data_IF_298281312557
#
_entry.id   IF_298281312557
#
_cell.length_a   1.000
_cell.length_b   1.000
_cell.length_c   1.000
_cell.angle_alpha   90.00
_cell.angle_beta   90.00
_cell.angle_gamma   90.00
#
_symmetry.space_group_name_H-M   'P 1'
#
loop_
_entity.id
_entity.type
_entity.pdbx_description
1 polymer ?
#
# COMPACT_ATOMS: atom_id res chain seq x y z
N UNK A 1 -0.11 29.29 10.01
CA UNK A 1 -0.90 29.58 9.29
C UNK A 1 -1.77 29.77 8.49
N UNK A 2 -3.18 30.53 9.04
CA UNK A 2 -4.68 29.60 9.29
C UNK A 2 -4.69 29.30 7.47
N UNK A 3 -5.76 28.55 7.27
CA UNK A 3 -6.88 28.18 6.71
C UNK A 3 -8.38 27.77 7.28
N UNK A 4 -9.14 27.93 6.45
CA UNK A 4 -10.71 27.89 6.37
C UNK A 4 -11.04 29.46 6.70
N UNK A 5 -10.66 30.29 6.42
CA UNK A 5 -11.05 31.40 5.12
C UNK A 5 -10.24 32.58 5.49
N UNK A 6 -8.64 32.28 5.99
CA UNK A 6 -7.71 33.68 6.21
C UNK A 6 -7.00 33.74 5.02
N UNK A 7 -6.11 34.64 5.24
CA UNK A 7 -5.36 35.21 3.78
C UNK A 7 -4.44 34.34 3.59
N UNK A 8 -4.69 33.12 1.90
CA UNK A 8 -3.19 32.20 1.61
C UNK A 8 -2.68 33.30 0.84
N UNK A 9 -1.12 33.10 1.24
CA UNK A 9 -0.17 33.89 0.51
C UNK A 9 -0.06 33.33 -1.15
N UNK A 10 -0.22 34.16 -1.74
CA UNK A 10 0.24 33.83 -3.17
C UNK A 10 0.76 32.91 -3.46
N UNK A 11 2.34 32.70 -2.78
CA UNK A 11 3.12 31.23 -3.12
C UNK A 11 2.96 30.49 -2.57
N UNK A 12 2.19 30.30 -0.91
CA UNK A 12 1.22 29.16 -1.08
C UNK A 12 0.16 28.32 -1.82
N UNK A 13 -0.26 29.45 -2.48
CA UNK A 13 -1.56 29.10 -3.73
C UNK A 13 -0.59 28.24 -4.83
N UNK A 14 0.35 29.03 -5.61
CA UNK A 14 0.91 28.67 -6.95
C UNK A 14 2.25 27.81 -6.60
N UNK A 15 2.97 27.86 -5.89
CA UNK A 15 4.18 27.01 -5.17
C UNK A 15 4.35 25.97 -4.49
N UNK A 16 3.51 26.26 -3.26
CA UNK A 16 3.36 25.44 -1.94
C UNK A 16 3.35 24.27 -2.02
N UNK A 17 3.06 23.83 -0.65
CA UNK A 17 2.02 22.66 -0.50
C UNK A 17 0.30 22.46 -0.81
N UNK A 18 0.06 21.94 -2.24
CA UNK A 18 -0.98 21.68 -2.59
C UNK A 18 -2.36 22.09 -2.14
N UNK A 19 -1.94 23.42 -1.84
CA UNK A 19 -3.20 24.23 -1.28
C UNK A 19 -4.03 24.43 -2.42
N UNK A 20 -3.76 24.71 -3.64
CA UNK A 20 -4.59 24.92 -4.71
C UNK A 20 -5.32 23.46 -5.18
N UNK A 21 -4.99 22.40 -5.20
CA UNK A 21 -5.66 21.26 -5.21
C UNK A 21 -6.80 20.96 -3.67
N UNK A 22 -6.49 21.67 -3.08
CA UNK A 22 -7.41 21.64 -1.37
C UNK A 22 -8.23 22.39 -2.07
N UNK A 23 -7.96 23.03 -2.03
CA UNK A 23 -9.15 24.88 -2.41
C UNK A 23 -10.38 24.69 -3.33
N UNK A 24 -9.73 23.74 -4.55
CA UNK A 24 -10.28 23.43 -5.73
C UNK A 24 -11.11 22.15 -5.78
N UNK A 25 -11.08 21.07 -4.62
CA UNK A 25 -11.31 20.52 -4.54
C UNK A 25 -12.84 20.87 -3.17
N UNK A 26 -12.20 21.42 -2.39
CA UNK A 26 -13.50 21.60 -1.22
C UNK A 26 -14.50 22.60 -1.78
N UNK A 27 -14.24 23.52 -2.75
CA UNK A 27 -15.50 24.38 -3.63
C UNK A 27 -15.77 23.50 -4.69
N UNK A 28 -15.38 22.53 -4.89
CA UNK A 28 -16.26 21.54 -6.42
C UNK A 28 -17.30 21.15 -6.27
N UNK A 29 -18.49 21.78 -6.66
CA UNK A 29 -20.13 21.62 -6.69
C UNK A 29 -20.60 20.17 -7.11
N UNK A 30 -19.59 19.56 -8.27
CA UNK A 30 -19.99 18.24 -8.51
C UNK A 30 -19.22 17.78 -9.72
N UNK A 31 -18.79 16.54 -9.57
CA UNK A 31 -17.91 15.74 -11.17
C UNK A 31 -19.10 15.59 -11.73
N UNK A 32 -18.24 16.01 -12.83
CA UNK A 32 -18.85 15.37 -14.30
C UNK A 32 -19.58 14.10 -14.36
N UNK A 33 -19.12 13.25 -13.41
CA UNK A 33 -19.52 11.77 -13.50
C UNK A 33 -21.11 12.12 -12.60
N UNK A 34 -21.24 12.49 -11.19
CA UNK A 34 -22.51 13.04 -10.62
C UNK A 34 -22.94 13.82 -11.25
N UNK A 35 -22.70 14.63 -12.17
CA UNK A 35 -23.27 15.26 -13.47
C UNK A 35 -24.25 14.82 -14.18
N UNK A 36 -23.32 13.73 -14.90
CA UNK A 36 -23.99 12.67 -15.97
C UNK A 36 -24.88 11.81 -15.54
N UNK A 37 -24.72 11.01 -14.15
CA UNK A 37 -25.49 10.22 -13.63
C UNK A 37 -26.92 11.28 -13.26
N UNK A 38 -27.18 12.14 -12.66
CA UNK A 38 -28.47 13.11 -12.34
C UNK A 38 -29.06 13.55 -13.88
N UNK A 39 -28.30 13.86 -14.83
CA UNK A 39 -28.66 14.44 -15.80
C UNK A 39 -28.84 13.70 -17.06
N UNK A 40 -28.21 12.58 -16.87
CA UNK A 40 -27.75 11.73 -18.00
C UNK A 40 -26.75 12.60 -19.21
N UNK A 41 -26.14 12.15 -20.07
CA UNK A 41 -25.10 12.50 -21.17
C UNK A 41 -25.75 13.19 -21.96
N UNK A 42 -25.81 14.38 -22.19
CA UNK A 42 -26.24 15.10 -23.69
C UNK A 42 -25.92 14.69 -24.86
N UNK A 43 -26.89 13.99 -25.75
CA UNK A 43 -27.09 14.10 -26.94
C UNK A 43 -25.81 14.95 -27.62
N UNK A 44 -25.46 13.84 -28.57
CA UNK A 44 -24.07 14.30 -29.58
C UNK A 44 -24.59 15.37 -30.35
N UNK A 45 -24.42 16.60 -30.07
CA UNK A 45 -24.70 17.69 -31.32
C UNK A 45 -23.43 18.10 -31.90
N UNK A 46 -23.46 17.11 -33.05
CA UNK A 46 -22.21 17.85 -34.14
C UNK A 46 -23.01 18.86 -35.04
N UNK A 47 -22.32 20.23 -34.84
CA UNK A 47 -23.02 21.29 -36.07
C UNK A 47 -24.23 21.24 -36.30
N UNK A 48 -24.99 21.36 -34.78
CA UNK A 48 -26.58 21.75 -34.78
C UNK A 48 -27.09 20.30 -34.84
N UNK A 49 -26.30 19.79 -35.50
CA UNK A 49 -27.27 18.08 -35.62
C UNK A 49 -27.55 16.98 -34.71
N UNK A 50 -28.79 16.79 -34.12
CA UNK A 50 -28.93 15.35 -33.13
C UNK A 50 -28.75 14.25 -34.28
N UNK A 51 -27.44 13.60 -33.50
CA UNK A 51 -26.75 12.50 -34.12
C UNK A 51 -27.28 11.68 -32.71
N UNK A 52 -28.36 10.79 -32.70
CA UNK A 52 -28.71 9.87 -31.98
C UNK A 52 -27.75 8.56 -32.14
N UNK A 53 -26.98 7.71 -31.56
CA UNK A 53 -26.81 6.16 -31.25
C UNK A 53 -28.38 5.45 -32.18
N UNK A 54 -27.77 4.76 -32.93
CA UNK A 54 -29.56 3.82 -33.19
C UNK A 54 -29.38 2.30 -32.16
N UNK A 55 -28.14 2.31 -31.58
CA UNK A 55 -28.22 1.04 -30.29
C UNK A 55 -27.31 1.46 -29.18
N UNK A 56 -27.52 1.38 -28.02
CA UNK A 56 -26.20 1.31 -26.87
C UNK A 56 -25.70 -0.29 -26.19
N UNK A 57 -26.28 -1.43 -27.37
CA UNK A 57 -25.65 -2.97 -27.08
C UNK A 57 -24.14 -2.48 -27.34
N UNK A 58 -23.26 -3.02 -26.60
CA UNK A 58 -21.76 -3.42 -26.40
C UNK A 58 -21.20 -4.87 -26.38
N UNK A 59 -21.18 -5.27 -27.36
CA UNK A 59 -20.15 -6.68 -26.83
C UNK A 59 -18.63 -6.44 -27.11
N UNK A 60 -18.34 -6.49 -26.33
CA UNK A 60 -16.81 -6.67 -26.21
C UNK A 60 -15.94 -8.36 -26.10
N UNK A 61 -15.54 -8.77 -27.05
CA UNK A 61 -14.82 -9.49 -27.51
C UNK A 61 -13.33 -9.99 -27.23
N UNK A 62 -13.59 -10.50 -25.92
CA UNK A 62 -11.53 -10.82 -25.28
C UNK A 62 -10.96 -12.15 -26.16
N UNK A 63 -9.63 -11.73 -26.26
CA UNK A 63 -8.73 -12.28 -27.07
C UNK A 63 -8.64 -13.65 -25.87
N UNK A 64 -8.81 -14.54 -26.18
CA UNK A 64 -8.48 -15.72 -24.86
C UNK A 64 -6.54 -15.65 -24.83
N UNK A 65 -5.88 -15.53 -25.07
CA UNK A 65 -4.38 -15.31 -25.86
C UNK A 65 -4.16 -14.21 -24.59
N UNK A 66 -4.80 -13.13 -25.25
CA UNK A 66 -4.46 -11.80 -24.16
C UNK A 66 -4.97 -12.10 -22.71
N UNK A 67 -6.56 -12.75 -22.60
CA UNK A 67 -6.70 -12.73 -20.96
C UNK A 67 -6.14 -13.93 -20.20
N UNK A 68 -5.11 -14.74 -20.88
CA UNK A 68 -4.42 -16.17 -20.41
C UNK A 68 -2.86 -15.18 -20.05
N UNK A 69 -2.85 -14.00 -20.58
CA UNK A 69 -1.19 -13.68 -20.57
C UNK A 69 -0.83 -13.22 -19.05
N UNK A 70 -0.45 -14.23 -18.01
CA UNK A 70 0.19 -13.94 -16.67
C UNK A 70 1.68 -13.22 -16.74
N UNK A 71 1.94 -12.37 -15.55
CA UNK A 71 3.32 -12.02 -16.07
C UNK A 71 4.45 -12.92 -15.44
N UNK A 72 5.32 -13.05 -15.90
CA UNK A 72 6.37 -14.20 -15.23
C UNK A 72 6.65 -13.55 -14.23
N UNK A 73 6.89 -14.16 -12.65
CA UNK A 73 7.52 -13.33 -11.13
C UNK A 73 8.40 -14.40 -11.13
N UNK A 74 9.58 -13.92 -10.48
CA UNK A 74 11.05 -14.58 -9.93
C UNK A 74 10.46 -15.45 -9.30
N UNK A 75 11.35 -16.13 -7.98
CA UNK A 75 11.75 -16.76 -7.31
C UNK A 75 11.88 -15.10 -5.97
N UNK A 76 12.58 -14.52 -6.38
CA UNK A 76 13.27 -13.15 -5.19
C UNK A 76 11.68 -11.81 -5.70
N UNK A 77 11.83 -11.88 -3.99
CA UNK A 77 10.35 -10.54 -3.55
C UNK A 77 10.96 -8.96 -5.12
N UNK A 78 9.87 -9.22 -5.48
CA UNK A 78 9.83 -8.38 -6.57
C UNK A 78 9.36 -6.94 -5.88
N UNK A 79 8.75 -6.79 -4.93
CA UNK A 79 8.41 -5.45 -4.11
C UNK A 79 9.23 -5.26 -2.34
N UNK A 80 9.71 -4.13 -2.03
CA UNK A 80 10.10 -3.81 -0.81
C UNK A 80 9.16 -4.57 0.55
N UNK A 81 7.66 -4.43 0.22
CA UNK A 81 7.06 -5.26 0.94
C UNK A 81 6.79 -6.74 1.29
N UNK A 82 7.58 -7.34 0.07
CA UNK A 82 7.66 -8.83 0.29
C UNK A 82 8.59 -9.45 0.89
N UNK A 83 10.06 -8.42 0.72
CA UNK A 83 11.49 -8.25 1.60
C UNK A 83 10.90 -8.23 2.53
N UNK A 84 10.53 -7.16 3.23
CA UNK A 84 10.29 -7.02 5.12
C UNK A 84 9.49 -7.96 5.30
N UNK A 85 8.10 -8.34 4.79
CA UNK A 85 7.93 -9.42 5.39
C UNK A 85 8.66 -10.87 5.34
N UNK A 86 9.63 -11.07 4.16
CA UNK A 86 10.51 -12.21 4.62
C UNK A 86 10.99 -11.95 5.25
N UNK A 87 12.27 -10.76 5.53
CA UNK A 87 12.86 -10.61 7.11
C UNK A 87 11.95 -10.73 8.31
N UNK A 88 11.27 -10.22 8.42
CA UNK A 88 10.34 -10.79 10.01
C UNK A 88 9.88 -12.02 9.95
N UNK A 89 9.75 -12.53 9.46
CA UNK A 89 9.84 -14.26 8.94
C UNK A 89 10.77 -14.87 9.34
N UNK A 90 11.47 -14.63 9.00
CA UNK A 90 13.18 -15.13 9.24
C UNK A 90 13.81 -14.56 10.62
N UNK A 91 13.62 -12.76 10.92
CA UNK A 91 13.80 -12.87 12.40
C UNK A 91 13.10 -13.62 13.51
N UNK A 92 11.46 -13.83 13.27
CA UNK A 92 10.88 -14.67 14.19
C UNK A 92 11.55 -16.38 13.88
N UNK A 93 11.77 -16.73 12.87
CA UNK A 93 12.47 -18.37 12.95
C UNK A 93 13.48 -18.06 13.74
N UNK A 94 14.59 -17.17 13.19
CA UNK A 94 15.49 -17.65 14.53
C UNK A 94 15.82 -17.29 15.77
N UNK A 95 14.35 -16.15 16.31
CA UNK A 95 14.08 -16.15 17.80
C UNK A 95 14.01 -17.17 18.13
N UNK A 96 12.95 -18.34 17.20
CA UNK A 96 12.55 -19.62 17.68
C UNK A 96 14.02 -20.57 18.18
N UNK A 97 14.68 -20.82 16.76
CA UNK A 97 15.74 -21.23 17.00
C UNK A 97 16.96 -20.90 18.02
N UNK A 98 16.66 -19.57 18.20
CA UNK A 98 17.24 -19.17 19.65
C UNK A 98 17.27 -19.75 21.29
N UNK A 99 15.69 -19.54 20.98
CA UNK A 99 15.08 -20.30 22.25
C UNK A 99 15.21 -22.16 22.06
N UNK A 100 14.79 -22.36 21.62
CA UNK A 100 15.25 -24.27 20.99
C UNK A 100 16.08 -24.78 21.42
N UNK A 101 17.52 -23.54 21.14
CA UNK A 101 18.96 -23.43 20.92
C UNK A 101 19.24 -23.58 22.67
N UNK A 102 18.61 -22.46 23.03
CA UNK A 102 18.93 -22.05 24.73
C UNK A 102 18.21 -22.86 25.53
N UNK A 103 16.95 -23.55 25.48
CA UNK A 103 16.11 -24.90 25.59
C UNK A 103 17.08 -26.31 25.92
N UNK A 104 17.86 -26.23 24.59
CA UNK A 104 18.71 -27.53 24.47
C UNK A 104 19.98 -27.28 25.50
N UNK A 105 20.40 -26.17 25.66
CA UNK A 105 21.78 -26.06 26.24
C UNK A 105 21.65 -25.78 27.96
N UNK A 106 20.56 -25.37 28.30
CA UNK A 106 20.47 -24.48 30.03
C UNK A 106 19.46 -25.99 30.38
N UNK A 107 18.80 -26.38 29.64
CA UNK A 107 17.86 -27.35 30.29
C UNK A 107 16.33 -27.01 30.49
N UNK A 108 14.97 -27.38 30.39
CA UNK A 108 13.72 -26.84 30.60
C UNK A 108 13.37 -25.81 31.58
N UNK A 109 14.15 -25.74 32.76
CA UNK A 109 13.81 -25.41 33.76
C UNK A 109 14.58 -24.68 34.89
N UNK A 110 15.42 -23.51 34.05
CA UNK A 110 16.60 -22.92 34.87
C UNK A 110 15.99 -21.64 34.58
N UNK A 111 15.47 -20.55 35.74
CA UNK A 111 15.13 -19.43 35.69
C UNK A 111 16.43 -18.44 34.96
N UNK A 112 16.06 -17.03 34.53
CA UNK A 112 17.25 -16.67 33.79
C UNK A 112 18.15 -16.28 34.23
N UNK A 113 17.97 -15.79 35.83
CA UNK A 113 19.01 -15.24 36.74
C UNK A 113 19.71 -17.26 36.81
N UNK A 114 19.31 -18.26 36.56
CA UNK A 114 20.79 -19.50 36.66
C UNK A 114 21.27 -19.44 35.37
N UNK A 115 20.16 -19.70 34.62
CA UNK A 115 20.83 -19.31 33.26
C UNK A 115 22.52 -18.71 32.90
N UNK A 116 22.33 -17.06 33.00
CA UNK A 116 23.07 -16.30 33.34
C UNK A 116 24.48 -16.89 34.61
N UNK A 117 24.08 -17.02 35.33
CA UNK A 117 25.10 -17.83 36.62
C UNK A 117 25.91 -19.24 36.20
N UNK A 118 25.25 -20.17 35.65
CA UNK A 118 25.67 -21.23 35.14
C UNK A 118 26.63 -20.92 34.02
N UNK A 119 26.60 -20.03 33.04
CA UNK A 119 27.75 -19.54 32.03
C UNK A 119 28.72 -18.78 32.41
N UNK A 120 28.35 -18.34 33.31
CA UNK A 120 29.73 -17.74 34.54
C UNK A 120 30.46 -18.56 35.06
N UNK A 121 30.16 -19.94 35.54
CA UNK A 121 30.60 -20.69 36.13
C UNK A 121 31.25 -21.62 34.83
N UNK A 122 30.61 -21.97 33.63
CA UNK A 122 31.51 -22.57 32.90
C UNK A 122 32.79 -21.60 32.01
N UNK A 123 32.11 -20.33 32.21
CA UNK A 123 33.86 -19.44 31.81
C UNK A 123 34.65 -19.60 32.45
N UNK A 124 34.41 -19.47 33.76
CA UNK A 124 35.30 -19.69 35.06
C UNK A 124 35.92 -20.70 35.15
N UNK A 125 35.61 -22.18 34.54
CA UNK A 125 36.28 -23.22 34.61
C UNK A 125 36.84 -23.80 33.75
N UNK A 126 36.57 -22.75 32.37
CA UNK A 126 37.83 -22.72 30.99
C UNK A 126 39.14 -22.09 31.27
N UNK A 127 39.01 -21.62 32.35
CA UNK A 127 40.58 -21.61 32.82
C UNK A 127 41.78 -22.56 33.12
#
# INVERSE_FOLDING_TARGET
YATQIGEISFCAYNTGIGWRKIIENMYKTATVAEWNKKHGKHAVYAAGHSVPLDNFDHTLILNPGDVARVRAHGEEPETAAEEERLARQKAREAQKMKQMTDELTFGKNLGSNEKTELVKIELANRR
#
